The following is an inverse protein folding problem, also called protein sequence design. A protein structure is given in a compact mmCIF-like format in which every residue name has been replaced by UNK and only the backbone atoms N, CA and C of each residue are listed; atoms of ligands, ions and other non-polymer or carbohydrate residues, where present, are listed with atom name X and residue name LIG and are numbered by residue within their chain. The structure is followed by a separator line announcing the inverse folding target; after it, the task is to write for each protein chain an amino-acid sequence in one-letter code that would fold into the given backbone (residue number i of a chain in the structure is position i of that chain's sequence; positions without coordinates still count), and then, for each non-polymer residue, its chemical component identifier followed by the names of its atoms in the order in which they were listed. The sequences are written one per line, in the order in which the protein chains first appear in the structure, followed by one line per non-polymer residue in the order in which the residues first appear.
data_IF_750244425379
#
_entry.id   IF_750244425379
#
_cell.length_a   1.000
_cell.length_b   1.000
_cell.length_c   1.000
_cell.angle_alpha   90.00
_cell.angle_beta   90.00
_cell.angle_gamma   90.00
#
_symmetry.space_group_name_H-M   'P 1'
#
loop_
_entity.id
_entity.type
_entity.pdbx_description
1 polymer ?
#
# COMPACT_ATOMS: atom_id res chain seq x y z
N UNK A 1 25.98 -20.43 13.31
CA UNK A 1 25.24 -19.31 14.58
C UNK A 1 24.97 -17.75 13.40
N UNK A 2 23.86 -17.70 13.06
CA UNK A 2 23.66 -16.28 12.34
C UNK A 2 23.34 -15.00 13.79
N UNK A 3 24.36 -14.31 13.36
CA UNK A 3 24.55 -13.25 14.15
C UNK A 3 23.38 -12.56 13.82
N UNK A 4 21.82 -12.18 14.72
CA UNK A 4 20.71 -11.56 14.08
C UNK A 4 20.90 -10.42 14.47
N UNK A 5 21.10 -9.26 13.61
CA UNK A 5 21.23 -7.94 13.86
C UNK A 5 19.69 -7.20 14.33
N UNK A 6 19.53 -6.12 15.31
CA UNK A 6 18.57 -5.93 16.02
C UNK A 6 17.20 -5.23 15.31
N UNK A 7 17.69 -5.01 13.99
CA UNK A 7 16.90 -5.08 13.05
C UNK A 7 16.27 -6.34 12.38
N UNK A 8 16.33 -7.26 12.55
CA UNK A 8 15.59 -8.15 11.47
C UNK A 8 15.79 -8.16 10.12
N UNK A 9 16.85 -7.54 9.75
CA UNK A 9 17.15 -7.49 8.23
C UNK A 9 17.40 -8.73 7.27
N UNK A 10 16.75 -9.07 6.33
CA UNK A 10 17.61 -9.98 6.02
C UNK A 10 19.52 -9.92 5.55
N UNK A 11 20.03 -10.41 4.95
CA UNK A 11 21.40 -11.04 5.14
C UNK A 11 21.76 -10.02 3.46
N UNK A 12 20.79 -10.05 2.79
CA UNK A 12 20.90 -9.41 1.24
C UNK A 12 20.81 -8.08 1.30
N UNK A 13 20.01 -7.84 2.39
CA UNK A 13 19.83 -6.51 2.37
C UNK A 13 21.13 -5.46 3.13
N UNK A 14 21.05 -6.01 4.50
CA UNK A 14 22.61 -5.47 4.63
C UNK A 14 23.76 -5.64 3.76
N UNK A 15 24.27 -6.46 2.87
CA UNK A 15 25.30 -6.46 1.96
C UNK A 15 24.62 -5.04 1.06
N UNK A 16 23.82 -4.99 0.67
CA UNK A 16 23.43 -4.19 -0.66
C UNK A 16 23.27 -2.78 0.40
N UNK A 17 23.15 -2.43 1.63
CA UNK A 17 23.24 -1.26 2.36
C UNK A 17 24.46 -1.01 2.44
N UNK A 18 25.22 -1.94 2.79
CA UNK A 18 27.32 -2.05 2.70
C UNK A 18 27.61 -1.55 1.45
N UNK A 19 27.19 -1.51 0.64
CA UNK A 19 27.66 -0.44 -0.66
C UNK A 19 27.51 0.65 -0.18
N UNK A 20 26.51 1.56 0.48
CA UNK A 20 26.32 2.83 0.47
C UNK A 20 26.93 3.76 1.84
N UNK A 21 27.86 2.52 2.71
CA UNK A 21 28.19 2.89 3.99
C UNK A 21 30.03 3.51 3.10
N UNK A 22 29.89 3.99 2.34
CA UNK A 22 31.56 5.16 2.13
C UNK A 22 31.57 6.44 2.46
N UNK A 23 31.63 6.59 3.46
CA UNK A 23 32.23 7.93 3.91
C UNK A 23 32.81 7.90 5.66
N UNK A 24 33.61 7.69 5.83
CA UNK A 24 34.13 7.62 7.39
C UNK A 24 33.07 7.90 8.61
N UNK A 25 32.79 6.51 9.21
CA UNK A 25 32.53 6.40 10.50
C UNK A 25 30.92 6.45 10.57
N UNK A 26 29.78 5.75 9.43
CA UNK A 26 28.79 5.75 9.15
C UNK A 26 28.32 4.43 9.13
N UNK A 27 27.87 3.58 9.76
CA UNK A 27 27.58 2.30 10.21
C UNK A 27 26.15 1.81 9.08
N UNK A 28 25.91 0.11 9.10
CA UNK A 28 24.91 0.24 8.81
C UNK A 28 23.41 1.08 9.33
N UNK A 29 23.15 1.20 10.36
CA UNK A 29 22.42 1.58 11.39
C UNK A 29 22.13 2.88 11.11
N UNK A 30 23.52 3.58 11.05
CA UNK A 30 23.48 5.33 10.63
C UNK A 30 22.94 5.63 9.23
N UNK A 31 22.85 4.68 8.24
CA UNK A 31 21.93 4.67 7.04
C UNK A 31 20.74 4.36 7.16
N UNK A 32 20.60 3.37 8.12
CA UNK A 32 19.15 2.86 8.12
C UNK A 32 18.40 4.47 9.07
N UNK A 33 19.26 4.51 9.89
CA UNK A 33 17.86 6.04 10.06
C UNK A 33 18.04 7.00 10.16
N UNK A 34 19.32 7.64 9.44
CA UNK A 34 19.43 8.40 8.17
C UNK A 34 17.95 8.40 7.32
N UNK A 35 18.33 7.26 6.35
CA UNK A 35 16.70 6.96 5.63
C UNK A 35 15.44 7.27 6.03
N UNK A 36 15.37 6.49 7.49
CA UNK A 36 14.37 7.11 8.43
C UNK A 36 14.05 8.32 8.84
N UNK A 37 14.78 9.16 9.02
CA UNK A 37 14.49 10.44 8.66
C UNK A 37 14.20 11.51 7.67
N UNK A 38 15.04 11.39 6.89
CA UNK A 38 14.63 11.56 5.39
C UNK A 38 13.54 11.76 5.06
N UNK A 39 13.31 9.99 5.31
CA UNK A 39 11.53 9.84 4.75
C UNK A 39 11.01 10.34 5.94
N UNK A 40 11.16 10.69 7.33
CA UNK A 40 10.09 11.77 7.84
C UNK A 40 9.99 13.16 7.55
N UNK A 41 11.49 13.81 7.22
CA UNK A 41 11.50 14.90 6.92
C UNK A 41 10.58 15.29 5.50
N UNK A 42 10.50 14.47 4.78
CA UNK A 42 9.81 14.37 3.03
C UNK A 42 8.38 14.51 3.72
N UNK A 43 8.07 13.51 4.45
CA UNK A 43 6.59 13.43 4.82
C UNK A 43 6.07 14.73 5.66
N UNK A 44 6.54 15.72 6.40
CA UNK A 44 6.38 16.60 6.89
C UNK A 44 6.79 17.25 6.30
N UNK A 45 7.72 17.59 5.47
CA UNK A 45 8.03 18.93 4.42
C UNK A 45 6.84 19.05 3.33
N UNK A 46 6.55 17.71 2.41
CA UNK A 46 5.25 17.83 1.58
C UNK A 46 3.83 18.23 2.08
N UNK A 47 3.94 18.01 3.56
CA UNK A 47 3.13 18.48 4.39
C UNK A 47 2.16 17.44 4.23
N UNK A 48 1.45 17.41 5.71
CA UNK A 48 0.54 15.95 6.15
C UNK A 48 -0.70 16.23 5.02
N UNK A 49 -1.50 14.87 4.51
CA UNK A 49 -2.11 14.84 3.49
C UNK A 49 -1.73 15.19 2.54
N UNK A 50 -0.44 14.60 1.26
CA UNK A 50 -1.02 13.88 0.30
C UNK A 50 -2.85 13.63 0.83
N UNK A 51 -3.61 14.49 0.11
CA UNK A 51 -4.77 14.89 -0.33
C UNK A 51 -4.27 14.40 -2.03
N UNK A 52 -4.25 13.03 -2.03
CA UNK A 52 -4.39 12.76 -3.43
C UNK A 52 -6.07 13.52 -3.61
N UNK A 53 -5.50 14.19 -4.84
CA UNK A 53 -6.76 14.96 -5.52
C UNK A 53 -7.76 13.82 -5.78
N UNK A 54 -8.54 13.32 -5.12
CA UNK A 54 -8.45 11.98 -5.29
C UNK A 54 -9.74 11.63 -4.51
N UNK A 55 -10.71 12.52 -4.28
CA UNK A 55 -12.03 12.20 -4.30
C UNK A 55 -12.73 10.94 -5.10
N UNK A 56 -11.80 10.86 -5.94
CA UNK A 56 -12.25 10.02 -6.95
C UNK A 56 -11.11 8.52 -6.90
N UNK A 57 -10.38 8.33 -5.84
CA UNK A 57 -9.09 7.27 -5.90
C UNK A 57 -9.41 6.07 -5.01
N UNK A 58 -10.31 7.04 -3.86
CA UNK A 58 -10.94 6.18 -3.30
C UNK A 58 -12.55 5.74 -2.64
N UNK A 59 -12.75 4.62 -2.49
CA UNK A 59 -14.58 4.28 -1.91
C UNK A 59 -14.55 3.69 -0.36
N UNK A 60 -15.63 4.29 0.46
CA UNK A 60 -15.62 4.19 1.73
C UNK A 60 -16.81 3.34 1.34
N UNK A 61 -16.36 2.23 2.04
CA UNK A 61 -17.30 0.81 1.77
C UNK A 61 -17.68 0.22 3.44
N UNK A 62 -18.33 0.27 4.24
CA UNK A 62 -18.98 0.08 5.38
C UNK A 62 -17.28 0.78 6.20
N UNK A 63 -16.79 -0.28 7.20
CA UNK A 63 -15.86 0.03 7.63
C UNK A 63 -14.12 0.10 6.81
N UNK A 64 -14.12 -0.38 5.60
CA UNK A 64 -13.11 -0.63 4.90
C UNK A 64 -13.46 1.05 4.02
N UNK A 65 -12.10 0.98 3.50
CA UNK A 65 -11.11 2.18 2.68
C UNK A 65 -11.23 1.39 1.57
N UNK A 66 -11.32 1.09 0.11
CA UNK A 66 -11.46 0.56 -0.99
C UNK A 66 -10.25 1.88 -2.01
N UNK A 67 -8.69 1.76 -2.18
CA UNK A 67 -7.98 2.44 -2.48
C UNK A 67 -7.82 1.97 -4.04
N UNK A 68 -7.78 2.94 -5.24
CA UNK A 68 -7.35 2.43 -6.63
C UNK A 68 -5.89 3.62 -6.44
N UNK A 69 -4.82 2.38 -6.30
CA UNK A 69 -3.44 2.54 -6.44
C UNK A 69 -3.33 3.03 -7.91
N UNK A 70 -2.01 3.57 -7.95
CA UNK A 70 -1.05 3.43 -9.69
C UNK A 70 -1.09 2.19 -10.09
N UNK A 71 -1.32 2.34 -11.37
CA UNK A 71 -1.18 0.99 -12.48
C UNK A 71 -2.55 0.21 -12.10
N UNK A 72 -3.52 0.78 -11.40
CA UNK A 72 -4.59 0.29 -11.36
C UNK A 72 -4.91 -1.19 -10.42
N UNK A 73 -3.72 -0.80 -9.37
CA UNK A 73 -3.48 -1.82 -8.48
C UNK A 73 -4.58 -1.94 -7.49
N UNK A 74 -5.44 -2.27 -6.82
CA UNK A 74 -6.36 -2.38 -5.52
C UNK A 74 -6.10 -2.06 -4.36
N UNK A 75 -5.81 -1.64 -3.54
CA UNK A 75 -5.84 -2.41 -1.59
C UNK A 75 -7.20 -1.79 -1.04
N UNK A 76 -7.22 -2.66 -0.27
CA UNK A 76 -8.38 -2.67 0.81
C UNK A 76 -8.13 -2.30 2.09
N UNK A 77 -8.33 -1.63 3.07
CA UNK A 77 -8.11 -1.29 4.09
C UNK A 77 -9.11 -1.11 5.22
N UNK A 78 -8.57 -1.81 5.91
CA UNK A 78 -9.37 -1.30 7.96
C UNK A 78 -8.85 -0.76 9.00
N UNK A 79 -9.03 0.03 9.31
CA UNK A 79 -8.48 0.99 10.37
C UNK A 79 -7.06 1.13 9.96
N UNK A 80 -6.69 1.32 8.87
CA UNK A 80 -5.24 1.47 7.87
C UNK A 80 -4.68 0.56 8.05
N UNK A 81 -4.86 -1.01 7.96
CA UNK A 81 -4.25 -1.90 8.17
C UNK A 81 -4.67 -2.85 6.67
N UNK A 82 -3.92 -2.97 6.00
CA UNK A 82 -4.74 -4.24 4.78
C UNK A 82 -5.27 -5.41 5.10
N UNK A 83 -6.76 -5.82 4.53
CA UNK A 83 -7.64 -6.48 4.78
C UNK A 83 -7.21 -7.65 4.31
N UNK A 84 -7.49 -8.80 4.52
CA UNK A 84 -6.87 -10.41 4.54
C UNK A 84 -8.12 -10.66 3.83
N UNK A 85 -9.47 -10.42 3.68
CA UNK A 85 -10.37 -10.87 2.73
C UNK A 85 -10.83 -9.90 1.89
N UNK A 86 -9.40 -9.00 0.77
CA UNK A 86 -10.15 -8.19 -0.01
C UNK A 86 -10.49 -8.60 -1.25
N UNK A 87 -10.89 -9.52 -1.98
CA UNK A 87 -11.52 -10.03 -2.70
C UNK A 87 -13.48 -10.19 -2.54
N UNK A 88 -13.31 -10.51 -1.22
CA UNK A 88 -14.58 -10.64 -0.82
C UNK A 88 -15.38 -9.16 -0.43
N UNK A 89 -15.00 -8.22 0.21
CA UNK A 89 -15.05 -7.02 0.36
C UNK A 89 -15.20 -6.66 -0.79
N UNK A 90 -14.45 -6.15 -2.14
CA UNK A 90 -14.85 -5.50 -3.16
C UNK A 90 -16.13 -6.43 -3.78
N UNK A 91 -16.44 -7.56 -3.85
CA UNK A 91 -17.82 -8.29 -4.49
C UNK A 91 -18.70 -7.86 -3.85
N UNK A 92 -18.95 -7.75 -2.45
CA UNK A 92 -19.75 -7.50 -2.14
C UNK A 92 -20.19 -5.58 -1.85
N UNK A 93 -18.85 -4.79 -2.27
CA UNK A 93 -19.21 -3.45 -2.20
C UNK A 93 -19.47 -3.29 -3.28
N UNK A 94 -19.16 -4.27 -4.87
CA UNK A 94 -19.66 -4.10 -5.98
C UNK A 94 -21.25 -4.53 -5.86
N UNK A 95 -21.77 -5.32 -4.87
CA UNK A 95 -23.34 -5.77 -5.40
C UNK A 95 -23.75 -4.59 -4.66
N UNK A 96 -23.57 -4.01 -3.47
CA UNK A 96 -24.15 -2.65 -3.33
C UNK A 96 -24.25 -1.77 -4.08
N UNK A 97 -23.27 -1.86 -5.04
CA UNK A 97 -23.29 -0.51 -6.13
C UNK A 97 -24.41 -0.96 -7.15
N UNK A 98 -24.82 -2.34 -7.37
CA UNK A 98 -25.32 -2.83 -8.04
C UNK A 98 -25.05 -3.21 -9.52
N UNK A 99 -23.79 -3.54 -9.86
CA UNK A 99 -22.77 -4.13 -10.35
C UNK A 99 -22.83 -5.12 -10.92
N UNK A 100 -23.29 -5.81 -12.13
CA UNK A 100 -23.61 -7.16 -12.84
C UNK A 100 -22.91 -8.12 -12.29
N UNK A 101 -23.50 -9.61 -11.65
CA UNK A 101 -22.75 -10.49 -11.00
C UNK A 101 -21.51 -11.22 -12.09
N UNK A 102 -21.93 -11.32 -13.48
CA UNK A 102 -21.04 -11.59 -14.08
C UNK A 102 -19.54 -10.30 -14.37
N UNK A 103 -19.72 -9.11 -13.63
CA UNK A 103 -18.74 -8.14 -13.13
C UNK A 103 -17.71 -9.12 -11.74
N UNK A 104 -18.89 -9.32 -11.00
CA UNK A 104 -18.56 -9.76 -9.46
C UNK A 104 -17.75 -10.84 -9.83
N UNK A 105 -17.41 -11.82 -10.83
CA UNK A 105 -17.16 -13.02 -10.80
C UNK A 105 -16.11 -13.87 -9.89
N UNK A 106 -16.11 -14.32 -8.96
CA UNK A 106 -15.39 -14.69 -7.81
C UNK A 106 -13.92 -15.61 -8.52
N UNK A 107 -13.94 -15.56 -9.83
CA UNK A 107 -12.77 -16.35 -10.41
C UNK A 107 -11.98 -15.40 -11.01
N UNK A 108 -12.54 -13.71 -11.10
CA UNK A 108 -11.48 -13.00 -11.01
C UNK A 108 -10.64 -12.12 -9.83
N UNK A 109 -9.52 -11.70 -10.58
CA UNK A 109 -8.27 -10.78 -9.44
C UNK A 109 -9.09 -9.87 -8.63
N UNK A 110 -8.61 -9.38 -7.73
CA UNK A 110 -9.21 -8.13 -6.75
C UNK A 110 -8.84 -7.30 -8.10
N UNK A 111 -7.54 -7.26 -9.16
CA UNK A 111 -7.11 -6.12 -9.61
C UNK A 111 -8.61 -5.55 -10.45
N UNK A 112 -9.15 -7.36 -11.47
CA UNK A 112 -10.27 -6.55 -12.44
C UNK A 112 -11.65 -6.47 -11.76
N UNK A 113 -11.95 -6.70 -10.55
CA UNK A 113 -12.79 -6.68 -9.72
C UNK A 113 -13.26 -5.45 -9.33
N UNK A 114 -11.86 -5.12 -8.56
CA UNK A 114 -11.72 -3.43 -8.29
C UNK A 114 -12.19 -2.44 -9.32
N UNK A 115 -11.44 -2.96 -10.78
CA UNK A 115 -11.55 -1.77 -12.02
C UNK A 115 -13.13 -1.78 -12.43
N UNK A 116 -13.37 -2.96 -12.49
CA UNK A 116 -15.11 -2.72 -12.63
C UNK A 116 -16.04 -2.20 -11.67
N UNK A 117 -15.31 -1.73 -10.52
CA UNK A 117 -15.94 -1.09 -9.20
C UNK A 117 -15.63 0.41 -9.33
N UNK A 118 -14.31 0.69 -9.68
CA UNK A 118 -14.21 2.28 -10.05
C UNK A 118 -14.61 2.65 -11.42
N UNK A 119 -14.87 1.66 -11.88
CA UNK A 119 -15.62 1.85 -13.32
C UNK A 119 -17.13 2.91 -13.00
N UNK A 120 -18.50 1.77 -12.12
CA UNK A 120 -18.85 2.00 -11.57
C UNK A 120 -18.83 3.53 -10.94
N UNK A 121 -18.25 3.67 -10.25
CA UNK A 121 -17.94 4.60 -8.77
C UNK A 121 -17.95 6.11 -9.94
N UNK A 122 -17.59 6.44 -11.26
CA UNK A 122 -17.09 7.22 -12.07
C UNK A 122 -18.00 7.09 -13.52
N UNK A 123 -19.54 6.35 -12.99
CA UNK A 123 -19.89 6.19 -14.30
C UNK A 123 -20.79 7.15 -14.64
#
# INVERSE_FOLDING_TARGET
MSKKNDLNLSESTLESLREYVDDFGMTVDDVVLKLINENKSLKESLGQDFVLSGEKEAHHFKDYVIHKLPKGKILVTHNGLKASNMKKILIEAGRELGMDENELNPDFTTYEIGRFLFKHLHA
#
